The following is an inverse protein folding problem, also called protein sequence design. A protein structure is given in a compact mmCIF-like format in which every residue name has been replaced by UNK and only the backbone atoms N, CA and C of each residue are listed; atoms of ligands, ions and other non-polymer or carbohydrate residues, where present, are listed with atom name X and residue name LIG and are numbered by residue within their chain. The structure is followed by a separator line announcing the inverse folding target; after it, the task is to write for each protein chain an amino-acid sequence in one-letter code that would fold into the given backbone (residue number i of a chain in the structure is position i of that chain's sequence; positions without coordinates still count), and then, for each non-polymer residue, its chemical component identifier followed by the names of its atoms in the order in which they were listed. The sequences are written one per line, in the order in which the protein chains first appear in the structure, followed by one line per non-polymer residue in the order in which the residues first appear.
data_IF_063425297675
#
_entry.id   IF_063425297675
#
_cell.length_a   1.000
_cell.length_b   1.000
_cell.length_c   1.000
_cell.angle_alpha   90.00
_cell.angle_beta   90.00
_cell.angle_gamma   90.00
#
_symmetry.space_group_name_H-M   'P 1'
#
loop_
_entity.id
_entity.type
_entity.pdbx_description
1 polymer ?
#
# COMPACT_ATOMS: atom_id res chain seq x y z
N UNK A 1 16.05 0.78 20.70
CA UNK A 1 14.95 1.34 19.91
C UNK A 1 15.59 2.84 19.42
N UNK A 2 15.08 3.32 18.12
CA UNK A 2 15.59 4.30 16.85
C UNK A 2 14.88 5.42 16.62
N UNK A 3 14.85 6.21 16.34
CA UNK A 3 13.78 7.32 16.66
C UNK A 3 14.12 8.24 15.45
N UNK A 4 13.30 7.54 14.16
CA UNK A 4 13.97 8.98 13.09
C UNK A 4 12.87 9.87 12.85
N UNK A 5 13.32 11.26 12.77
CA UNK A 5 12.65 12.49 12.76
C UNK A 5 12.45 12.75 11.03
N UNK A 6 11.34 13.72 10.26
CA UNK A 6 11.83 14.57 9.01
C UNK A 6 10.69 15.19 9.14
N UNK A 7 10.77 16.12 8.55
CA UNK A 7 10.30 17.15 8.78
C UNK A 7 9.75 17.42 6.92
N UNK A 8 8.37 17.50 6.51
CA UNK A 8 7.52 17.69 5.06
C UNK A 8 6.52 18.77 5.02
N UNK A 9 6.62 19.60 3.94
CA UNK A 9 5.80 20.80 4.03
C UNK A 9 4.82 20.12 2.83
N UNK A 10 2.99 19.79 2.66
CA UNK A 10 2.65 19.28 1.87
C UNK A 10 1.37 20.59 1.36
N UNK A 11 1.67 21.42 0.77
CA UNK A 11 1.02 22.65 0.73
C UNK A 11 0.18 22.63 -0.37
N UNK A 12 0.17 21.57 -1.44
CA UNK A 12 -0.89 21.47 -2.69
C UNK A 12 -1.70 20.02 -2.57
N UNK A 13 -1.69 19.47 -1.68
CA UNK A 13 -2.36 18.16 -1.92
C UNK A 13 -3.42 18.25 -0.88
N UNK A 14 -4.06 18.89 -0.51
CA UNK A 14 -5.78 19.10 0.49
C UNK A 14 -6.47 18.82 -0.71
N UNK A 15 -7.17 17.44 0.10
CA UNK A 15 -8.29 16.97 -1.02
C UNK A 15 -7.81 15.33 -1.63
N UNK A 16 -6.83 15.32 -1.75
CA UNK A 16 -6.22 14.20 -2.10
C UNK A 16 -6.16 13.61 -0.54
N UNK A 17 -5.76 11.79 -0.62
CA UNK A 17 -5.33 10.94 0.24
C UNK A 17 -3.84 10.53 0.19
N UNK A 18 -3.34 10.80 1.61
CA UNK A 18 -1.58 10.60 1.91
C UNK A 18 -1.53 9.66 2.80
N UNK A 19 -0.31 8.66 1.69
CA UNK A 19 -0.14 7.92 2.88
C UNK A 19 1.72 7.90 3.33
N UNK A 20 1.89 6.82 4.17
CA UNK A 20 3.42 7.12 4.00
C UNK A 20 3.30 5.12 3.80
N UNK A 21 4.17 4.96 3.07
CA UNK A 21 5.01 3.29 3.24
C UNK A 21 6.20 2.98 3.34
N UNK A 22 6.43 2.04 4.30
CA UNK A 22 7.48 1.63 4.52
C UNK A 22 7.80 0.18 3.63
N UNK A 23 8.89 0.17 3.09
CA UNK A 23 9.40 -1.19 2.58
C UNK A 23 10.27 -2.04 3.39
N UNK A 24 10.38 -1.83 4.55
CA UNK A 24 10.86 -2.09 5.94
C UNK A 24 11.43 -1.49 7.10
N UNK A 25 11.19 -2.39 8.31
CA UNK A 25 11.60 -1.33 9.13
C UNK A 25 11.93 -2.25 10.28
N UNK A 26 13.00 -2.51 10.60
CA UNK A 26 13.33 -3.67 11.86
C UNK A 26 13.12 -3.13 13.52
N UNK A 27 12.34 -3.80 13.88
CA UNK A 27 11.25 -5.30 13.70
C UNK A 27 10.02 -4.46 14.38
N UNK A 28 9.57 -3.94 15.68
CA UNK A 28 8.29 -2.88 15.57
C UNK A 28 8.55 -1.62 15.77
N UNK A 29 7.59 -0.95 15.26
CA UNK A 29 7.13 -0.04 14.13
C UNK A 29 6.40 0.37 14.79
N UNK A 30 6.20 1.89 15.43
CA UNK A 30 5.33 3.13 15.86
C UNK A 30 5.50 4.39 14.77
N UNK A 31 4.60 4.90 13.97
CA UNK A 31 5.09 6.01 13.10
C UNK A 31 3.67 6.66 13.65
N UNK A 32 4.18 8.21 14.22
CA UNK A 32 3.56 9.21 14.35
C UNK A 32 4.00 11.05 13.37
N UNK A 33 2.32 11.35 13.21
CA UNK A 33 2.57 12.59 12.68
C UNK A 33 2.03 13.54 13.27
N UNK A 34 2.72 14.53 13.40
CA UNK A 34 2.47 15.75 14.77
C UNK A 34 2.02 15.39 15.75
N UNK A 35 2.78 14.45 16.13
CA UNK A 35 2.70 13.68 17.63
C UNK A 35 1.22 12.80 17.38
N UNK A 36 0.79 12.62 17.05
CA UNK A 36 -0.31 11.58 16.47
C UNK A 36 0.01 10.47 15.99
N UNK A 37 -0.17 9.50 16.93
CA UNK A 37 0.34 8.33 16.36
C UNK A 37 -0.78 7.50 15.37
N UNK A 38 -0.41 7.18 13.88
CA UNK A 38 -1.16 6.60 12.85
C UNK A 38 -1.07 5.52 12.77
N UNK A 39 -0.38 4.61 13.20
CA UNK A 39 -0.07 3.36 12.78
C UNK A 39 1.40 2.65 13.51
N UNK A 40 0.80 0.98 13.87
CA UNK A 40 2.03 -0.05 14.65
C UNK A 40 2.13 -0.86 12.93
N UNK A 41 3.70 -1.42 13.24
CA UNK A 41 3.91 -2.83 12.71
C UNK A 41 4.60 -3.40 13.18
N UNK A 42 4.12 -4.80 12.94
CA UNK A 42 5.24 -6.32 13.85
C UNK A 42 5.90 -6.97 12.50
N UNK A 43 7.03 -6.85 13.15
CA UNK A 43 7.79 -7.80 11.40
C UNK A 43 8.97 -6.61 10.64
N UNK A 44 9.94 -7.29 10.63
CA UNK A 44 11.24 -6.61 10.53
C UNK A 44 10.92 -6.78 8.70
N UNK A 45 10.79 -7.66 7.97
CA UNK A 45 10.86 -7.58 6.58
C UNK A 45 9.59 -7.75 5.17
N UNK A 46 8.46 -7.75 6.15
CA UNK A 46 7.67 -6.85 5.40
C UNK A 46 7.57 -5.05 5.34
N UNK A 47 6.53 -5.07 4.03
CA UNK A 47 5.97 -3.72 4.02
C UNK A 47 4.91 -3.46 4.14
N UNK A 48 4.84 -2.02 4.72
CA UNK A 48 3.16 -2.00 5.17
C UNK A 48 3.07 -0.29 4.83
N UNK A 49 2.20 -0.03 5.09
CA UNK A 49 1.54 1.40 5.03
C UNK A 49 0.42 1.96 5.71
N UNK A 50 0.82 3.32 5.60
CA UNK A 50 -0.48 3.99 6.46
C UNK A 50 -1.42 5.01 6.30
N UNK A 51 -2.60 5.41 6.15
CA UNK A 51 -2.95 7.01 5.57
C UNK A 51 -2.58 7.78 6.74
N UNK A 52 -2.05 9.38 6.61
CA UNK A 52 -1.93 9.52 7.26
C UNK A 52 -2.58 11.05 6.92
N UNK A 53 -3.56 11.52 5.89
CA UNK A 53 -3.88 12.23 5.30
C UNK A 53 -4.89 13.38 6.92
N UNK A 54 -5.35 12.76 7.93
CA UNK A 54 -6.23 13.22 8.90
C UNK A 54 -5.15 13.72 10.02
N UNK A 55 -3.97 13.40 10.11
CA UNK A 55 -2.98 13.78 10.79
C UNK A 55 -2.26 15.24 10.55
N UNK A 56 -2.11 15.24 9.31
CA UNK A 56 -1.77 16.46 8.32
C UNK A 56 -2.18 17.51 8.33
N UNK A 57 -0.89 18.53 8.58
CA UNK A 57 -1.22 20.33 8.74
C UNK A 57 -1.27 20.43 7.11
N UNK A 58 -2.03 20.72 6.25
CA UNK A 58 -1.65 21.43 5.06
C UNK A 58 -1.65 22.64 4.49
N UNK A 59 -0.25 22.90 3.79
CA UNK A 59 0.31 24.23 3.77
C UNK A 59 1.04 24.65 5.06
N UNK A 60 1.73 23.68 5.95
CA UNK A 60 2.50 23.82 6.98
C UNK A 60 3.58 22.54 7.02
N UNK A 61 4.33 22.86 8.07
CA UNK A 61 5.68 21.84 7.93
C UNK A 61 4.81 21.10 9.04
N UNK A 62 5.28 19.45 8.40
CA UNK A 62 4.79 18.46 9.31
C UNK A 62 5.86 17.25 9.94
N UNK A 63 6.08 16.87 11.35
CA UNK A 63 6.73 16.08 11.84
C UNK A 63 6.46 14.88 11.86
N UNK A 64 7.23 13.73 11.01
CA UNK A 64 7.41 12.60 10.96
C UNK A 64 8.05 12.03 11.69
N UNK A 65 7.29 11.03 13.11
CA UNK A 65 8.34 10.40 13.53
C UNK A 65 8.40 8.91 13.65
N UNK A 66 9.26 8.31 13.52
CA UNK A 66 9.39 6.73 13.72
C UNK A 66 10.27 6.23 14.67
N UNK A 67 9.67 5.56 15.90
CA UNK A 67 9.71 4.60 16.21
C UNK A 67 10.38 2.88 15.89
N UNK A 68 11.52 2.84 15.83
CA UNK A 68 11.70 1.19 15.63
C UNK A 68 12.30 0.36 16.78
N UNK A 69 12.19 -0.75 17.32
CA UNK A 69 12.15 -1.27 18.11
C UNK A 69 13.09 -2.72 17.17
N UNK A 70 14.32 -2.89 17.54
CA UNK A 70 14.64 -4.12 17.09
C UNK A 70 14.92 -5.36 18.40
N UNK A 71 14.58 -5.05 19.54
CA UNK A 71 14.29 -5.69 20.61
C UNK A 71 13.79 -7.18 20.53
N UNK A 72 14.22 -8.39 21.03
CA UNK A 72 14.18 -9.28 21.16
C UNK A 72 13.01 -10.20 21.58
N UNK A 73 11.94 -10.56 20.60
CA UNK A 73 10.39 -10.49 21.12
C UNK A 73 10.11 -12.08 20.79
N UNK A 74 9.20 -12.94 21.26
CA UNK A 74 8.91 -13.94 20.78
C UNK A 74 7.44 -14.13 19.52
N UNK A 75 6.98 -12.98 19.23
CA UNK A 75 5.94 -12.12 18.57
C UNK A 75 6.71 -11.83 17.57
N UNK A 76 7.75 -11.70 16.84
CA UNK A 76 8.14 -11.20 15.98
C UNK A 76 9.70 -11.83 15.57
N UNK A 77 9.95 -12.40 14.00
CA UNK A 77 10.93 -12.67 13.30
C UNK A 77 11.39 -12.33 12.81
N UNK A 78 12.59 -12.54 13.53
CA UNK A 78 13.58 -13.47 14.11
C UNK A 78 13.70 -13.53 15.21
N UNK A 79 12.87 -15.09 15.88
CA UNK A 79 12.88 -14.82 17.58
C UNK A 79 14.12 -15.23 17.84
N UNK A 80 15.14 -15.91 17.72
CA UNK A 80 16.74 -16.12 17.54
C UNK A 80 17.47 -15.19 17.31
N UNK A 81 18.02 -13.70 18.11
CA UNK A 81 19.25 -12.82 17.62
C UNK A 81 20.44 -13.38 17.19
N UNK A 82 21.11 -14.74 18.09
CA UNK A 82 22.44 -14.97 17.93
C UNK A 82 22.04 -15.82 16.90
N UNK A 83 21.44 -16.43 15.54
CA UNK A 83 21.48 -17.03 14.75
C UNK A 83 21.39 -16.33 13.44
N UNK A 84 20.70 -14.73 13.81
CA UNK A 84 20.24 -13.73 12.76
C UNK A 84 20.40 -12.20 13.29
N UNK A 85 21.72 -11.47 12.36
CA UNK A 85 21.73 -10.38 12.83
C UNK A 85 20.09 -9.66 12.37
N UNK A 86 19.70 -8.42 13.53
CA UNK A 86 18.57 -7.62 13.62
C UNK A 86 19.18 -6.47 13.43
N UNK A 87 19.18 -6.12 12.61
CA UNK A 87 19.46 -4.29 12.26
C UNK A 87 17.63 -3.88 12.83
N UNK A 88 18.62 -2.72 13.22
CA UNK A 88 17.69 -1.82 13.94
C UNK A 88 17.02 -0.78 13.00
N UNK A 89 16.13 -0.41 13.26
CA UNK A 89 15.67 0.90 12.45
C UNK A 89 15.35 1.10 10.29
N UNK A 90 15.45 1.85 10.41
CA UNK A 90 14.62 1.85 8.49
C UNK A 90 15.71 1.52 7.76
N UNK A 91 15.69 0.84 7.21
CA UNK A 91 16.57 -0.05 6.00
C UNK A 91 16.03 -0.17 4.68
N UNK A 92 15.23 0.20 4.41
CA UNK A 92 15.04 0.16 3.10
C UNK A 92 14.06 1.87 2.98
N UNK A 93 13.79 1.74 1.43
CA UNK A 93 13.13 3.10 1.17
C UNK A 93 11.92 3.37 1.94
N UNK A 94 11.64 4.87 2.21
CA UNK A 94 9.99 5.03 2.47
C UNK A 94 9.16 6.12 1.58
N UNK A 95 7.96 5.90 1.12
CA UNK A 95 7.33 6.43 0.47
C UNK A 95 6.08 7.57 0.51
N UNK A 96 6.25 8.83 0.21
CA UNK A 96 5.28 9.09 0.26
C UNK A 96 4.43 8.98 -0.83
N UNK A 97 3.06 8.44 -1.24
CA UNK A 97 1.96 7.60 -2.01
C UNK A 97 1.05 9.06 -1.97
N UNK A 98 0.85 9.62 -2.62
CA UNK A 98 -0.42 10.39 -2.77
C UNK A 98 -1.58 10.42 -3.64
N UNK A 99 -2.56 10.10 -3.83
CA UNK A 99 -3.57 9.31 -4.26
C UNK A 99 -5.24 10.66 -4.51
N UNK A 100 -5.98 10.45 -5.10
CA UNK A 100 -6.99 10.50 -5.58
C UNK A 100 -7.72 9.98 -4.14
N UNK A 101 -9.06 10.78 -4.21
CA UNK A 101 -10.55 10.48 -3.25
C UNK A 101 -10.50 8.40 -3.35
N UNK A 102 -11.06 8.47 -4.86
CA UNK A 102 -11.31 7.04 -5.38
C UNK A 102 -9.70 6.38 -5.87
N UNK A 103 -9.30 5.44 -5.08
CA UNK A 103 -8.20 4.84 -5.89
C UNK A 103 -7.78 3.28 -5.49
N UNK A 104 -6.88 2.78 -5.95
CA UNK A 104 -6.26 1.11 -6.11
C UNK A 104 -6.10 1.37 -4.45
N UNK A 105 -5.97 0.08 -3.52
CA UNK A 105 -6.08 0.24 -2.30
C UNK A 105 -4.61 0.40 -2.04
N UNK A 106 -4.10 1.04 -1.02
CA UNK A 106 -2.35 1.12 -0.66
C UNK A 106 -2.14 0.50 0.61
N UNK A 107 -3.31 0.10 1.27
CA UNK A 107 -3.12 -0.20 2.70
C UNK A 107 -3.46 -2.04 2.40
N UNK A 108 -3.71 -2.41 1.62
CA UNK A 108 -3.94 -4.34 1.52
C UNK A 108 -2.57 -4.17 1.86
N UNK A 109 -1.69 -4.62 3.35
CA UNK A 109 -0.23 -5.52 3.36
C UNK A 109 0.99 -4.69 2.41
N UNK A 110 0.58 -3.28 1.91
CA UNK A 110 1.47 -2.48 1.21
C UNK A 110 1.73 -3.00 -0.42
N UNK A 111 0.44 -3.64 -0.76
CA UNK A 111 0.79 -4.42 -1.49
C UNK A 111 0.36 -3.62 -2.96
N UNK A 112 0.12 -3.73 -4.47
CA UNK A 112 -0.15 -2.84 -5.40
C UNK A 112 -1.81 -2.31 -5.65
N UNK A 113 -2.51 -3.40 -4.47
CA UNK A 113 -3.72 -3.69 -4.55
C UNK A 113 -4.65 -4.81 -5.99
N UNK A 114 -3.35 -5.02 -6.58
CA UNK A 114 -3.72 -5.72 -8.06
C UNK A 114 -2.86 -7.09 -7.91
N UNK A 115 -3.54 -8.33 -8.14
CA UNK A 115 -3.74 -9.71 -7.71
C UNK A 115 -3.81 -10.13 -8.86
N UNK A 116 -2.66 -11.20 -9.48
CA UNK A 116 -3.27 -11.68 -10.79
C UNK A 116 -3.30 -13.34 -10.29
N UNK A 117 -3.93 -14.02 -11.00
CA UNK A 117 -3.96 -15.22 -10.65
C UNK A 117 -3.82 -16.48 -12.29
N UNK A 118 -3.20 -17.15 -12.50
CA UNK A 118 -3.15 -17.85 -13.86
C UNK A 118 -3.68 -18.96 -13.85
N UNK A 119 -4.27 -20.02 -14.74
CA UNK A 119 -5.15 -21.10 -14.54
C UNK A 119 -5.01 -21.44 -16.29
N UNK A 120 -4.67 -23.17 -16.15
CA UNK A 120 -5.07 -23.71 -17.36
C UNK A 120 -3.77 -22.97 -18.61
N UNK A 121 -2.62 -22.90 -17.69
CA UNK A 121 -1.22 -22.37 -18.61
C UNK A 121 -0.66 -23.32 -19.08
N UNK A 122 -0.32 -23.35 -20.74
CA UNK A 122 0.07 -23.73 -21.97
C UNK A 122 0.74 -22.73 -22.88
N UNK A 123 1.43 -23.59 -23.85
CA UNK A 123 2.28 -22.89 -24.82
C UNK A 123 0.80 -22.30 -25.81
N UNK A 124 -0.43 -22.21 -25.96
CA UNK A 124 -1.52 -21.71 -26.66
C UNK A 124 -2.43 -21.14 -25.55
N UNK A 125 -2.64 -21.13 -24.24
CA UNK A 125 -4.12 -20.67 -24.08
C UNK A 125 -3.23 -20.48 -22.17
N UNK A 126 -3.92 -19.61 -21.64
CA UNK A 126 -4.12 -19.30 -20.44
C UNK A 126 -5.52 -18.63 -19.88
N UNK A 127 -6.07 -18.96 -18.64
CA UNK A 127 -7.25 -18.75 -17.75
C UNK A 127 -5.92 -17.10 -16.94
N UNK A 128 -6.78 -16.01 -16.76
CA UNK A 128 -5.56 -14.96 -15.86
C UNK A 128 -7.03 -14.70 -15.34
N UNK A 129 -6.92 -14.36 -13.74
CA UNK A 129 -7.86 -13.86 -12.92
C UNK A 129 -6.96 -12.71 -12.77
N UNK A 130 -7.56 -11.30 -12.82
CA UNK A 130 -7.05 -9.76 -12.10
C UNK A 130 -7.85 -9.25 -11.02
N UNK A 131 -7.66 -10.02 -9.58
CA UNK A 131 -8.42 -8.90 -8.58
C UNK A 131 -7.44 -7.73 -8.15
N UNK A 132 -8.83 -6.77 -8.49
CA UNK A 132 -8.35 -5.08 -7.93
C UNK A 132 -8.88 -4.61 -6.70
N UNK A 133 -8.70 -4.56 -5.50
CA UNK A 133 -8.90 -3.90 -4.55
C UNK A 133 -8.79 -2.16 -4.76
N UNK A 134 -10.56 -1.73 -4.29
CA UNK A 134 -10.48 -0.35 -4.90
C UNK A 134 -11.10 0.44 -3.73
N UNK A 135 -10.51 1.60 -3.07
CA UNK A 135 -10.79 2.08 -2.16
C UNK A 135 -11.88 3.49 -2.41
N UNK A 136 -12.55 4.21 -1.49
CA UNK A 136 -13.26 5.78 -1.90
C UNK A 136 -13.13 6.15 -0.26
N UNK A 137 -12.36 7.30 -0.26
CA UNK A 137 -12.27 8.27 0.97
C UNK A 137 -13.20 9.12 0.90
N UNK A 138 -13.93 8.88 0.17
CA UNK A 138 -14.64 10.04 0.29
C UNK A 138 -16.08 9.85 1.19
N UNK A 139 -17.35 10.68 1.15
CA UNK A 139 -18.61 10.55 1.65
C UNK A 139 -19.85 10.24 0.96
N UNK A 140 -19.14 10.32 0.24
CA UNK A 140 -20.18 10.00 -1.29
C UNK A 140 -20.16 8.87 -1.97
N UNK A 141 -21.25 8.06 -2.72
CA UNK A 141 -20.72 6.76 -3.55
C UNK A 141 -20.33 7.62 -4.77
N UNK A 142 -19.31 6.80 -5.70
CA UNK A 142 -18.66 7.03 -6.35
C UNK A 142 -19.02 6.00 -8.13
N UNK A 143 -19.29 7.05 -9.35
CA UNK A 143 -19.45 5.65 -10.44
C UNK A 143 -18.32 6.14 -10.94
N UNK A 144 -17.74 4.57 -11.38
CA UNK A 144 -16.23 4.93 -11.95
C UNK A 144 -16.19 3.40 -13.15
N UNK A 145 -15.38 3.29 -14.00
CA UNK A 145 -15.11 2.22 -14.63
C UNK A 145 -13.39 1.79 -14.26
N UNK A 146 -13.94 0.53 -14.10
CA UNK A 146 -12.52 -0.14 -13.96
C UNK A 146 -12.31 -0.79 -15.09
N UNK A 147 -10.83 -0.32 -15.53
CA UNK A 147 -10.74 -1.03 -17.14
C UNK A 147 -9.13 -2.15 -16.71
N UNK A 148 -8.69 -3.48 -17.28
CA UNK A 148 -8.08 -3.72 -16.90
C UNK A 148 -7.68 -4.25 -18.12
N UNK A 149 -6.51 -4.40 -18.70
CA UNK A 149 -5.83 -4.18 -20.35
C UNK A 149 -4.27 -5.35 -19.93
N UNK A 150 -4.67 -6.37 -20.87
CA UNK A 150 -3.10 -7.09 -20.72
C UNK A 150 -2.58 -6.99 -21.91
N UNK A 151 -1.24 -6.50 -21.83
CA UNK A 151 0.10 -6.55 -23.29
C UNK A 151 0.85 -7.74 -23.33
N UNK A 152 1.53 -7.74 -24.37
CA UNK A 152 2.65 -8.60 -24.26
C UNK A 152 3.67 -7.63 -23.80
N UNK A 153 5.27 -8.41 -23.61
CA UNK A 153 6.26 -8.13 -23.07
C UNK A 153 6.94 -6.61 -23.81
N UNK A 154 6.08 -6.58 -25.13
CA UNK A 154 6.53 -5.99 -26.41
C UNK A 154 5.63 -4.52 -26.13
N UNK A 155 4.50 -4.34 -25.22
CA UNK A 155 3.62 -3.48 -25.36
C UNK A 155 2.46 -3.51 -26.53
N UNK A 156 2.29 -4.91 -27.32
CA UNK A 156 1.22 -5.49 -27.70
C UNK A 156 -0.30 -4.85 -26.85
N UNK A 157 -1.53 -4.33 -26.99
CA UNK A 157 -2.46 -5.32 -26.32
C UNK A 157 -2.75 -6.12 -26.99
N UNK A 158 -3.33 -7.04 -25.93
CA UNK A 158 -3.82 -8.69 -26.14
C UNK A 158 -5.34 -8.47 -25.71
N UNK A 159 -5.88 -8.18 -24.63
CA UNK A 159 -7.17 -8.09 -24.17
C UNK A 159 -7.61 -6.97 -23.41
N UNK A 160 -8.66 -6.30 -23.05
CA UNK A 160 -9.03 -5.30 -21.84
C UNK A 160 -10.63 -6.06 -22.12
N UNK A 161 -10.68 -5.86 -20.57
CA UNK A 161 -11.93 -5.57 -19.85
C UNK A 161 -12.27 -4.24 -19.04
N UNK A 162 -13.26 -3.86 -19.26
CA UNK A 162 -14.07 -2.45 -18.94
C UNK A 162 -15.13 -2.97 -17.82
N UNK A 163 -15.38 -2.75 -16.53
CA UNK A 163 -16.79 -2.73 -15.65
C UNK A 163 -16.85 -1.46 -15.34
N UNK A 164 -18.10 -0.85 -15.33
CA UNK A 164 -18.91 -0.23 -14.71
C UNK A 164 -19.06 -0.48 -13.22
N UNK A 165 -18.81 0.25 -12.10
CA UNK A 165 -19.21 0.16 -11.04
C UNK A 165 -18.98 1.14 -10.40
N UNK A 166 -20.04 0.76 -8.76
CA UNK A 166 -20.28 2.20 -8.03
C UNK A 166 -19.22 1.96 -6.42
N UNK A 167 -18.82 2.48 -6.14
CA UNK A 167 -18.00 2.40 -4.81
C UNK A 167 -18.71 3.07 -3.78
N UNK A 168 -19.10 1.91 -2.69
CA UNK A 168 -19.53 2.88 -1.59
C UNK A 168 -18.92 3.82 -0.74
N UNK A 169 -19.41 4.58 -0.03
CA UNK A 169 -18.64 6.07 0.48
C UNK A 169 -17.85 5.33 2.04
N UNK A 170 -16.39 5.68 2.03
CA UNK A 170 -15.56 5.47 2.97
C UNK A 170 -15.17 3.72 3.11
N UNK A 171 -15.56 3.11 2.12
CA UNK A 171 -15.21 1.67 1.71
C UNK A 171 -14.25 1.26 1.10
N UNK A 172 -13.82 -0.30 1.00
CA UNK A 172 -13.20 -0.82 0.33
C UNK A 172 -13.75 -1.90 -0.58
N UNK A 173 -12.96 -2.33 -1.84
CA UNK A 173 -13.87 -3.32 -2.08
C UNK A 173 -13.73 -3.64 -3.38
N UNK A 174 -13.90 -5.11 -3.58
CA UNK A 174 -13.15 -6.27 -4.69
C UNK A 174 -13.26 -6.12 -5.55
N UNK A 175 -12.70 -6.36 -7.13
CA UNK A 175 -13.71 -6.72 -8.06
C UNK A 175 -12.61 -7.60 -8.94
N UNK A 176 -13.20 -8.22 -9.99
CA UNK A 176 -12.72 -9.08 -10.66
C UNK A 176 -12.80 -9.27 -11.75
N UNK A 177 -11.60 -9.15 -12.80
CA UNK A 177 -11.84 -9.48 -14.60
C UNK A 177 -11.33 -10.85 -14.87
N UNK A 178 -12.06 -11.53 -15.64
CA UNK A 178 -11.30 -12.83 -16.25
C UNK A 178 -11.19 -12.91 -17.63
N UNK A 179 -10.01 -13.54 -18.28
CA UNK A 179 -9.62 -13.15 -19.31
C UNK A 179 -8.85 -14.95 -19.82
N UNK A 180 -9.58 -14.98 -20.88
CA UNK A 180 -9.24 -16.27 -21.93
C UNK A 180 -8.61 -15.86 -22.97
N UNK A 181 -7.29 -16.69 -22.53
CA UNK A 181 -6.10 -16.50 -23.46
C UNK A 181 -6.35 -17.61 -24.81
N UNK A 182 -6.31 -17.77 -26.09
CA UNK A 182 -5.84 -18.64 -26.74
C UNK A 182 -5.37 -18.62 -27.77
#
# INVERSE_FOLDING_TARGET
ASLVGSEMCIRDRKGKRVFLRFEGVGANTEVYVNSKLVGTHKGGYSAFAFEIGTALKFGAENEIMVKADNTARPDVIPVNHSLFGVYGGIYRPVWLIITEQNNITVTDCASPGVYITQKNVSKRSADITVKVKLDNGSLTPANLVLENTLYTQEGKRVASHRLPLELTPQGTQTYFSTFKLN
#
